data_IF_336859821184
#
_entry.id   IF_336859821184
#
_cell.length_a   1.000
_cell.length_b   1.000
_cell.length_c   1.000
_cell.angle_alpha   90.00
_cell.angle_beta   90.00
_cell.angle_gamma   90.00
#
_symmetry.space_group_name_H-M   'P 1'
#
loop_
_entity.id
_entity.type
_entity.pdbx_description
1 polymer ?
#
# COMPACT_ATOMS: atom_id res chain seq x y z
N UNK A 1 2.25 12.27 -33.14
CA UNK A 1 2.95 11.20 -32.51
C UNK A 1 1.57 10.49 -31.64
N UNK A 2 1.29 9.28 -32.43
CA UNK A 2 0.71 8.51 -31.70
C UNK A 2 1.71 7.81 -30.37
N UNK A 3 1.45 8.00 -29.43
CA UNK A 3 1.58 7.29 -28.05
C UNK A 3 1.43 5.96 -27.85
N UNK A 4 2.29 5.52 -28.03
CA UNK A 4 1.88 4.12 -27.64
C UNK A 4 1.22 3.40 -26.37
N UNK A 5 0.14 2.96 -26.45
CA UNK A 5 -0.97 2.90 -25.34
C UNK A 5 -0.16 1.49 -24.59
N UNK A 6 0.75 1.73 -23.72
CA UNK A 6 1.44 0.81 -22.70
C UNK A 6 0.32 0.15 -22.13
N UNK A 7 -0.38 -0.94 -22.54
CA UNK A 7 -1.41 -2.14 -22.41
C UNK A 7 -0.86 -2.85 -21.16
N UNK A 8 -0.75 -2.03 -19.91
CA UNK A 8 -1.10 -3.13 -18.42
C UNK A 8 -1.84 -4.30 -18.64
N UNK A 9 -1.35 -5.67 -19.04
CA UNK A 9 -2.12 -6.96 -18.63
C UNK A 9 -1.87 -7.04 -17.23
N UNK A 10 -1.44 -7.00 -16.36
CA UNK A 10 -1.24 -7.18 -14.94
C UNK A 10 -0.56 -6.78 -14.11
N UNK A 11 -0.10 -7.27 -12.64
CA UNK A 11 0.30 -6.62 -11.85
C UNK A 11 1.06 -7.48 -10.80
N UNK A 12 2.10 -6.90 -10.27
CA UNK A 12 2.37 -7.73 -9.24
C UNK A 12 2.12 -7.42 -7.63
N UNK A 13 1.96 -8.06 -6.93
CA UNK A 13 1.31 -7.77 -5.58
C UNK A 13 2.68 -7.95 -4.38
N UNK A 14 2.68 -6.90 -3.38
CA UNK A 14 4.32 -7.79 -2.98
C UNK A 14 3.68 -7.18 -1.23
N UNK A 15 3.83 -8.19 -1.01
CA UNK A 15 3.30 -8.49 0.67
C UNK A 15 4.12 -8.43 1.79
N UNK A 16 4.60 -7.20 2.87
CA UNK A 16 5.44 -7.41 3.93
C UNK A 16 4.69 -8.52 5.01
N UNK A 17 5.88 -8.92 5.54
CA UNK A 17 5.37 -10.07 6.99
C UNK A 17 6.33 -10.15 8.03
N UNK A 18 6.07 -9.90 9.20
CA UNK A 18 6.98 -10.44 10.51
C UNK A 18 6.28 -10.88 10.90
N UNK A 19 7.01 -11.98 11.69
CA UNK A 19 6.33 -12.99 13.23
C UNK A 19 4.82 -13.05 12.77
N UNK A 20 3.94 -13.32 11.30
CA UNK A 20 2.49 -13.31 11.77
C UNK A 20 2.36 -14.58 10.64
N UNK A 21 3.04 -15.44 10.53
CA UNK A 21 2.62 -17.15 9.37
C UNK A 21 1.24 -17.45 9.07
N UNK A 22 0.29 -17.51 9.68
CA UNK A 22 -0.87 -17.76 9.44
C UNK A 22 -1.56 -16.52 8.74
N UNK A 23 -1.56 -15.15 8.81
CA UNK A 23 -1.59 -13.77 8.10
C UNK A 23 -1.28 -13.91 7.19
N UNK A 24 -0.05 -14.18 7.09
CA UNK A 24 1.16 -14.09 5.35
C UNK A 24 -0.01 -15.28 4.90
N UNK A 25 -0.03 -16.17 5.40
CA UNK A 25 -0.15 -17.58 4.43
C UNK A 25 -2.11 -17.51 4.13
N UNK A 26 -2.80 -17.18 4.62
CA UNK A 26 -4.23 -16.28 4.09
C UNK A 26 -3.83 -15.31 2.72
N UNK A 27 -3.06 -14.60 3.02
CA UNK A 27 -2.90 -13.38 2.39
C UNK A 27 -2.17 -13.97 0.91
N UNK A 28 -1.35 -14.96 1.05
CA UNK A 28 -1.08 -15.53 -0.46
C UNK A 28 -1.69 -16.67 -0.91
N UNK A 29 -2.73 -17.49 -0.24
CA UNK A 29 -3.77 -17.74 -0.79
C UNK A 29 -5.02 -17.16 -1.20
N UNK A 30 -5.03 -15.37 -0.67
CA UNK A 30 -6.08 -14.77 -1.25
C UNK A 30 -5.44 -13.94 -2.22
N UNK A 31 -3.97 -13.25 -2.55
CA UNK A 31 -3.80 -12.77 -3.88
C UNK A 31 -3.32 -13.65 -5.10
N UNK A 32 -2.65 -14.63 -4.62
CA UNK A 32 -1.69 -15.45 -5.98
C UNK A 32 -3.07 -17.10 -5.85
N UNK A 33 -3.81 -16.75 -5.26
CA UNK A 33 -4.49 -18.35 -5.50
C UNK A 33 -6.29 -17.64 -6.20
N UNK A 34 -6.72 -17.48 -5.23
CA UNK A 34 -8.15 -16.67 -4.66
C UNK A 34 -8.33 -15.60 -5.91
N UNK A 35 -7.65 -14.59 -5.63
CA UNK A 35 -7.60 -13.45 -7.00
C UNK A 35 -6.53 -14.37 -8.09
N UNK A 36 -4.97 -13.84 -8.29
CA UNK A 36 -4.51 -14.73 -9.03
C UNK A 36 -4.41 -14.06 -10.41
N UNK A 37 -3.83 -14.70 -11.41
CA UNK A 37 -3.98 -14.59 -12.60
C UNK A 37 -5.43 -13.98 -13.21
N UNK A 38 -6.82 -14.07 -13.15
CA UNK A 38 -7.65 -13.96 -13.83
C UNK A 38 -8.01 -12.54 -13.01
N UNK A 39 -7.54 -12.11 -11.90
CA UNK A 39 -7.66 -10.63 -11.21
C UNK A 39 -6.28 -9.91 -12.02
N UNK A 40 -5.37 -10.04 -12.40
CA UNK A 40 -3.98 -9.46 -12.68
C UNK A 40 -3.19 -9.95 -12.21
N UNK A 41 -2.94 -10.30 -10.99
CA UNK A 41 -1.28 -10.35 -10.08
C UNK A 41 -1.15 -12.10 -10.66
N UNK A 42 0.16 -11.08 -11.12
CA UNK A 42 1.11 -11.50 -12.15
C UNK A 42 2.35 -12.63 -11.46
N UNK A 43 2.44 -12.19 -10.53
CA UNK A 43 3.49 -12.61 -9.65
C UNK A 43 3.00 -12.23 -8.11
N UNK A 44 3.37 -12.61 -6.92
CA UNK A 44 3.26 -12.24 -5.45
C UNK A 44 4.79 -12.06 -5.24
N UNK A 45 5.82 -11.12 -4.39
CA UNK A 45 6.29 -10.70 -4.02
C UNK A 45 6.29 -11.10 -2.32
N UNK A 46 6.74 -11.75 -1.48
CA UNK A 46 7.12 -11.77 -0.10
C UNK A 46 8.25 -11.14 0.55
N UNK A 47 8.12 -9.87 1.18
CA UNK A 47 8.77 -9.06 2.04
C UNK A 47 9.46 -9.77 3.17
N UNK A 48 10.73 -10.55 3.57
CA UNK A 48 10.33 -11.92 4.50
C UNK A 48 11.26 -11.17 5.03
N UNK A 49 10.66 -10.34 6.70
CA UNK A 49 11.62 -9.25 8.01
C UNK A 49 11.62 -10.15 8.83
N UNK A 50 11.68 -11.63 8.94
CA UNK A 50 12.31 -12.48 10.06
C UNK A 50 13.27 -13.11 10.24
N UNK A 51 14.12 -12.10 10.78
CA UNK A 51 15.66 -13.13 10.59
C UNK A 51 16.16 -14.08 11.35
N UNK A 52 14.72 -14.08 12.23
CA UNK A 52 15.16 -15.42 13.31
C UNK A 52 14.39 -16.72 12.74
N UNK A 53 14.14 -17.12 11.63
CA UNK A 53 13.37 -17.49 11.17
C UNK A 53 13.72 -18.10 9.28
N UNK A 54 13.62 -19.08 9.08
CA UNK A 54 13.71 -19.38 7.36
C UNK A 54 12.33 -19.00 6.97
N UNK A 55 12.59 -18.19 5.76
CA UNK A 55 10.97 -18.50 5.29
C UNK A 55 10.64 -19.71 4.38
N UNK A 56 9.36 -19.93 4.58
CA UNK A 56 8.50 -21.42 4.21
C UNK A 56 9.09 -21.25 2.51
N UNK A 57 8.66 -22.85 2.29
CA UNK A 57 8.73 -23.17 0.85
C UNK A 57 7.76 -21.90 0.20
N UNK A 58 7.49 -21.77 -1.33
CA UNK A 58 6.64 -20.99 -2.31
C UNK A 58 5.36 -22.11 -2.18
N UNK A 59 5.37 -23.49 -2.37
CA UNK A 59 3.92 -23.98 -2.33
C UNK A 59 3.57 -24.49 -0.80
N UNK A 60 4.35 -24.25 0.40
CA UNK A 60 3.62 -25.10 1.36
C UNK A 60 2.34 -23.75 1.89
N UNK A 61 2.81 -22.43 1.26
CA UNK A 61 1.28 -21.54 1.63
C UNK A 61 0.09 -22.35 0.99
N UNK A 62 -0.16 -23.23 0.21
CA UNK A 62 -0.89 -24.17 -0.33
C UNK A 62 -1.70 -25.63 0.31
N UNK A 63 -0.69 -25.76 1.53
CA UNK A 63 -0.68 -27.32 1.61
C UNK A 63 -1.71 -27.60 2.75
N UNK A 64 -2.56 -26.10 3.11
CA UNK A 64 -3.29 -26.81 4.34
C UNK A 64 -4.55 -25.88 3.49
N UNK A 65 -4.94 -25.21 2.38
CA UNK A 65 -6.18 -24.86 1.68
C UNK A 65 -7.19 -25.80 1.61
N UNK A 66 -6.41 -27.20 1.59
CA UNK A 66 -7.27 -28.42 1.21
C UNK A 66 -7.88 -28.58 3.04
N UNK A 67 -9.35 -28.28 3.08
CA UNK A 67 -9.72 -29.25 3.61
C UNK A 67 -9.65 -30.66 3.24
N UNK A 68 -9.63 -31.74 4.04
CA UNK A 68 -9.51 -32.93 3.97
C UNK A 68 -10.83 -33.56 3.11
N UNK A 69 -10.52 -33.70 2.07
CA UNK A 69 -11.69 -34.68 1.14
C UNK A 69 -12.07 -33.83 -0.15
N UNK A 70 -11.16 -32.93 -1.11
CA UNK A 70 -11.51 -32.64 -2.65
C UNK A 70 -10.34 -33.05 -3.06
N UNK A 71 -9.12 -34.04 -3.32
CA UNK A 71 -8.70 -34.07 -3.98
C UNK A 71 -8.91 -34.31 -5.83
N UNK A 72 -9.77 -34.41 -6.34
CA UNK A 72 -10.35 -35.11 -7.28
C UNK A 72 -11.53 -34.13 -8.19
N UNK A 73 -11.73 -32.63 -7.32
CA UNK A 73 -12.87 -31.81 -8.24
C UNK A 73 -12.11 -31.18 -9.58
N UNK A 74 -12.50 -30.65 -10.82
CA UNK A 74 -12.34 -30.00 -12.14
C UNK A 74 -12.03 -28.27 -11.07
N UNK A 75 -12.44 -28.01 -10.56
CA UNK A 75 -12.29 -26.57 -10.00
C UNK A 75 -10.91 -26.38 -9.23
N UNK A 76 -9.94 -27.35 -8.43
CA UNK A 76 -8.84 -27.92 -7.75
C UNK A 76 -7.61 -27.73 -9.15
N UNK A 77 -8.13 -28.33 -10.39
CA UNK A 77 -7.30 -28.16 -11.62
C UNK A 77 -7.58 -26.64 -12.11
N UNK A 78 -8.54 -26.37 -12.12
CA UNK A 78 -8.81 -24.81 -11.94
C UNK A 78 -8.45 -23.55 -11.47
N UNK A 79 -7.89 -23.55 -10.31
CA UNK A 79 -7.27 -23.12 -9.07
C UNK A 79 -5.85 -22.90 -9.92
N UNK A 80 -5.12 -24.25 -9.96
CA UNK A 80 -3.44 -24.20 -10.22
C UNK A 80 -3.17 -23.33 -11.42
N UNK A 81 -4.35 -23.42 -12.58
CA UNK A 81 -3.99 -22.43 -13.49
C UNK A 81 -4.13 -20.64 -13.19
N UNK A 82 -4.91 -20.21 -12.29
CA UNK A 82 -5.30 -19.34 -11.66
C UNK A 82 -3.98 -18.63 -10.71
N UNK A 83 -3.13 -19.87 -10.50
CA UNK A 83 -1.80 -19.45 -9.13
C UNK A 83 -0.81 -18.53 -10.23
N UNK A 84 -0.77 -17.44 -9.23
CA UNK A 84 0.97 -16.67 -9.71
C UNK A 84 1.76 -17.25 -9.43
N UNK A 85 2.59 -16.54 -9.49
CA UNK A 85 4.29 -17.27 -9.24
C UNK A 85 4.23 -16.42 -8.18
N UNK A 86 5.09 -17.18 -6.97
CA UNK A 86 5.58 -16.82 -5.77
C UNK A 86 7.33 -16.47 -5.38
N UNK A 87 7.29 -15.59 -5.26
CA UNK A 87 9.00 -15.43 -5.10
C UNK A 87 9.08 -14.56 -3.71
N UNK A 88 10.13 -15.21 -2.38
CA UNK A 88 10.17 -14.65 -1.29
C UNK A 88 11.46 -13.95 -1.52
N UNK A 89 11.36 -12.77 -1.08
CA UNK A 89 12.53 -12.20 -0.80
C UNK A 89 12.90 -11.68 0.70
N UNK A 90 14.41 -12.57 0.98
CA UNK A 90 14.79 -12.32 2.41
C UNK A 90 15.73 -11.20 2.98
N UNK A 91 15.12 -10.52 3.28
CA UNK A 91 15.86 -9.30 3.76
C UNK A 91 16.97 -9.76 4.48
N UNK A 92 17.84 -8.49 4.82
CA UNK A 92 18.94 -8.39 5.43
C UNK A 92 18.80 -7.78 6.82
N UNK A 93 17.66 -7.15 6.88
CA UNK A 93 17.56 -6.33 7.68
C UNK A 93 15.82 -6.20 8.01
N UNK A 94 15.72 -6.17 9.51
CA UNK A 94 14.14 -5.95 9.60
C UNK A 94 14.02 -4.55 9.87
N UNK A 95 13.17 -4.24 8.51
CA UNK A 95 13.15 -2.45 8.31
C UNK A 95 11.84 -2.45 7.87
N UNK A 96 11.09 -1.67 7.92
CA UNK A 96 9.84 -1.10 7.32
C UNK A 96 10.40 -0.48 5.86
N UNK A 97 11.74 0.32 6.01
CA UNK A 97 11.88 0.74 4.32
C UNK A 97 12.16 -0.72 3.05
N UNK A 98 12.77 -1.92 3.91
CA UNK A 98 12.91 -3.29 2.83
C UNK A 98 11.45 -3.64 2.25
N UNK A 99 10.05 -3.22 1.97
CA UNK A 99 9.01 -3.59 1.35
C UNK A 99 9.73 -2.81 -0.14
N UNK A 100 9.91 -1.39 0.09
CA UNK A 100 10.37 -0.56 -1.28
C UNK A 100 11.76 -1.05 -2.02
N UNK A 101 12.71 -1.97 -1.65
CA UNK A 101 13.62 -2.40 -2.25
C UNK A 101 13.74 -2.59 -3.60
N UNK A 102 14.06 -2.78 -4.40
CA UNK A 102 14.25 -2.93 -6.18
C UNK A 102 13.88 -4.16 -5.83
N UNK A 103 12.84 -4.75 -6.92
CA UNK A 103 12.70 -6.19 -6.86
C UNK A 103 13.33 -6.83 -8.20
N UNK A 104 14.40 -7.88 -8.21
CA UNK A 104 15.16 -8.33 -9.19
C UNK A 104 13.91 -9.13 -10.06
N UNK A 105 14.15 -8.69 -11.52
CA UNK A 105 13.82 -9.70 -12.24
C UNK A 105 11.92 -9.06 -12.53
N UNK A 106 11.50 -7.87 -11.76
CA UNK A 106 9.91 -7.49 -11.54
C UNK A 106 9.46 -7.15 -12.85
N UNK A 107 8.52 -8.26 -13.70
CA UNK A 107 7.96 -7.88 -14.93
C UNK A 107 6.57 -6.91 -15.09
N UNK A 108 6.25 -6.04 -14.62
CA UNK A 108 5.38 -5.65 -14.31
C UNK A 108 5.10 -4.24 -13.87
N UNK A 109 5.11 -3.19 -14.82
CA UNK A 109 5.04 -1.36 -14.08
C UNK A 109 4.10 -1.35 -12.91
N UNK A 110 2.87 -1.98 -12.84
CA UNK A 110 1.78 -1.79 -11.63
C UNK A 110 2.42 -3.02 -10.38
N UNK A 111 2.69 -2.40 -9.37
CA UNK A 111 2.72 -2.91 -8.23
C UNK A 111 2.20 -2.51 -7.01
N UNK A 112 1.04 -3.39 -6.78
CA UNK A 112 0.22 -3.55 -5.41
C UNK A 112 0.84 -3.61 -4.21
N UNK A 113 1.21 -3.01 -3.58
CA UNK A 113 1.62 -2.53 -2.02
C UNK A 113 0.70 -3.10 -1.04
N UNK A 114 0.73 -4.03 0.15
CA UNK A 114 -0.36 -4.31 0.69
C UNK A 114 0.32 -5.24 2.24
N UNK A 115 0.00 -4.93 3.00
CA UNK A 115 0.00 -5.22 4.35
C UNK A 115 -0.15 -6.85 4.53
N UNK A 116 0.27 -8.01 5.42
CA UNK A 116 -0.19 -9.06 5.50
C UNK A 116 -1.79 -9.53 6.25
N UNK A 117 -2.21 -8.79 6.61
CA UNK A 117 -2.98 -8.45 7.56
C UNK A 117 -4.50 -7.65 6.79
N UNK A 118 -4.19 -7.27 5.51
CA UNK A 118 -5.18 -6.49 4.72
C UNK A 118 -5.44 -7.29 3.54
N UNK A 119 -7.05 -7.72 3.41
CA UNK A 119 -7.56 -7.94 2.21
C UNK A 119 -8.34 -7.14 1.34
N UNK A 120 -8.00 -6.72 -0.29
CA UNK A 120 -9.00 -6.08 -1.02
C UNK A 120 -9.52 -7.38 -2.15
N UNK A 121 -10.97 -7.38 -1.63
CA UNK A 121 -11.93 -8.27 -3.04
C UNK A 121 -11.23 -8.19 -4.35
N UNK A 122 -11.21 -9.16 -4.89
CA UNK A 122 -11.04 -9.64 -6.47
C UNK A 122 -11.22 -8.44 -7.18
N UNK A 123 -12.64 -8.20 -6.80
CA UNK A 123 -13.53 -7.09 -8.00
C UNK A 123 -12.90 -5.92 -7.53
N UNK A 124 -12.44 -5.44 -6.53
CA UNK A 124 -12.01 -4.15 -6.10
C UNK A 124 -10.57 -3.98 -6.23
N UNK A 125 -10.13 -5.12 -6.22
CA UNK A 125 -8.55 -4.90 -6.66
C UNK A 125 -8.35 -5.02 -8.20
N UNK A 126 -9.14 -5.66 -9.01
CA UNK A 126 -9.06 -4.97 -10.51
C UNK A 126 -9.42 -3.90 -10.73
N UNK A 127 -10.44 -3.36 -10.25
CA UNK A 127 -11.11 -1.31 -10.15
C UNK A 127 -9.88 -0.75 -9.89
N UNK A 128 -9.48 -1.36 -8.84
CA UNK A 128 -7.85 -0.31 -8.62
C UNK A 128 -7.07 -0.61 -9.52
N UNK A 129 -6.29 -1.70 -10.13
CA UNK A 129 -5.67 -1.34 -10.88
C UNK A 129 -6.14 -0.74 -12.10
N UNK A 130 -7.25 -1.07 -12.25
CA UNK A 130 -7.86 -0.14 -14.01
C UNK A 130 -7.87 1.54 -13.31
N UNK A 131 -8.53 1.72 -12.06
CA UNK A 131 -7.70 3.11 -11.79
C UNK A 131 -6.29 3.14 -11.63
N UNK A 132 -5.39 3.03 -11.46
CA UNK A 132 -3.88 3.17 -11.14
C UNK A 132 -3.85 3.03 -12.75
N UNK A 133 -3.85 2.37 -13.85
CA UNK A 133 -3.67 2.15 -15.27
C UNK A 133 -4.29 3.61 -15.88
N UNK A 134 -4.92 4.93 -15.33
CA UNK A 134 -5.81 5.51 -15.83
C UNK A 134 -5.03 6.91 -14.93
N UNK A 135 -3.86 6.48 -13.84
CA UNK A 135 -3.34 7.12 -12.98
C UNK A 135 -2.29 6.96 -12.76
N UNK A 136 -1.26 6.41 -13.37
CA UNK A 136 0.06 5.51 -13.44
C UNK A 136 1.20 5.89 -12.46
N UNK A 137 1.07 7.31 -12.89
CA UNK A 137 2.49 7.83 -11.91
C UNK A 137 2.05 8.12 -10.46
N UNK A 138 0.93 7.84 -10.09
CA UNK A 138 0.13 8.33 -8.77
C UNK A 138 0.05 7.29 -7.88
N UNK A 139 0.14 7.32 -6.52
CA UNK A 139 -0.65 6.34 -5.31
C UNK A 139 -1.99 6.28 -5.20
N UNK A 140 -2.62 4.76 -5.77
CA UNK A 140 -4.17 4.97 -6.10
C UNK A 140 -4.24 3.58 -4.88
N UNK A 141 -5.06 3.76 -4.40
CA UNK A 141 -5.09 2.73 -3.15
C UNK A 141 -6.86 3.41 -2.32
N UNK A 142 -6.63 2.75 -0.92
CA UNK A 142 -8.05 2.05 -0.07
C UNK A 142 -7.74 3.08 0.87
N UNK A 143 -6.74 3.33 1.56
CA UNK A 143 -6.62 4.13 2.61
C UNK A 143 -6.36 5.72 2.62
N UNK A 144 -7.15 6.55 2.53
CA UNK A 144 -7.15 7.56 2.21
C UNK A 144 -6.79 8.14 3.99
N UNK A 145 -5.50 9.35 3.62
CA UNK A 145 -5.17 10.54 4.67
C UNK A 145 -4.87 11.69 4.32
N UNK A 146 -4.97 11.93 5.17
CA UNK A 146 -4.83 14.00 4.98
C UNK A 146 -4.06 14.50 5.60
N UNK A 147 -3.08 15.63 5.85
CA UNK A 147 -2.45 16.58 5.94
C UNK A 147 -2.60 17.71 6.73
N UNK A 148 -2.66 18.67 7.55
CA UNK A 148 -2.97 19.65 7.53
C UNK A 148 -1.69 20.57 8.39
N UNK A 149 -1.14 21.94 7.48
CA UNK A 149 -0.61 22.65 7.50
C UNK A 149 -0.89 23.72 9.19
N UNK A 150 -0.34 23.03 10.38
CA UNK A 150 -0.63 24.21 11.61
C UNK A 150 0.64 25.07 11.71
N UNK A 151 0.99 25.90 11.35
CA UNK A 151 2.23 26.56 11.80
C UNK A 151 3.46 25.91 10.99
N UNK A 152 4.60 25.52 12.06
CA UNK A 152 5.52 24.74 11.81
C UNK A 152 5.42 23.31 11.24
N UNK A 153 4.14 22.62 12.07
CA UNK A 153 3.46 21.42 12.40
C UNK A 153 2.93 20.98 11.07
N UNK A 154 2.83 19.76 10.58
CA UNK A 154 1.78 19.28 9.81
C UNK A 154 1.20 18.51 10.27
N UNK A 155 0.00 18.68 10.50
CA UNK A 155 -0.39 17.34 11.68
C UNK A 155 -1.25 15.89 10.74
N UNK A 156 -1.27 15.14 10.90
CA UNK A 156 -1.45 13.78 10.16
C UNK A 156 -2.89 13.58 10.87
N UNK A 157 -3.94 13.14 9.92
CA UNK A 157 -5.41 13.25 9.94
C UNK A 157 -5.48 11.28 9.47
N UNK A 158 -6.40 11.08 10.12
CA UNK A 158 -6.63 9.91 9.49
C UNK A 158 -8.22 9.75 8.47
N UNK A 159 -9.14 8.76 8.08
CA UNK A 159 -9.54 8.27 7.20
C UNK A 159 -10.77 9.43 7.78
N UNK A 160 -11.45 9.38 8.64
CA UNK A 160 -12.82 9.71 9.37
C UNK A 160 -12.07 11.51 9.21
N UNK A 161 -11.47 11.96 9.75
CA UNK A 161 -11.26 13.33 9.10
C UNK A 161 -10.90 13.72 7.74
N UNK A 162 -10.46 13.04 6.99
CA UNK A 162 -10.55 12.96 5.31
C UNK A 162 -12.05 13.21 4.71
N UNK A 163 -12.38 11.88 5.47
CA UNK A 163 -14.06 12.09 4.88
C UNK A 163 -14.94 13.01 5.01
N UNK A 164 -14.74 13.63 6.62
CA UNK A 164 -15.49 14.75 7.01
C UNK A 164 -15.17 15.73 6.35
N UNK A 165 -13.61 16.25 5.98
CA UNK A 165 -13.20 17.35 5.59
C UNK A 165 -13.04 17.62 4.26
N UNK A 166 -13.23 16.77 3.16
CA UNK A 166 -13.70 15.91 1.93
C UNK A 166 -11.97 16.31 1.48
N UNK A 167 -10.83 16.43 2.08
CA UNK A 167 -9.45 16.20 1.67
C UNK A 167 -9.09 14.80 1.83
N UNK A 168 -8.01 15.00 0.90
CA UNK A 168 -7.03 14.06 0.62
C UNK A 168 -5.47 14.46 0.25
N UNK A 169 -4.54 13.81 0.71
CA UNK A 169 -3.33 14.18 0.36
C UNK A 169 -2.15 12.86 0.16
N UNK A 170 -2.80 11.66 0.94
CA UNK A 170 -1.89 10.48 1.12
C UNK A 170 -2.68 9.36 1.05
N UNK A 171 -2.08 8.33 0.43
CA UNK A 171 -2.79 7.37 0.17
C UNK A 171 -1.62 6.22 0.44
N UNK A 172 -2.19 5.16 1.70
CA UNK A 172 -1.16 4.29 2.57
C UNK A 172 -1.06 3.29 1.58
N UNK A 173 0.45 2.89 1.79
CA UNK A 173 1.09 1.60 1.30
C UNK A 173 1.05 0.58 1.84
N UNK A 174 -0.28 0.79 2.53
CA UNK A 174 -0.75 -0.40 3.33
C UNK A 174 -1.97 -1.29 2.36
N UNK A 175 -2.17 -0.55 1.59
CA UNK A 175 -2.82 -1.20 0.08
C UNK A 175 -3.43 -0.16 -0.92
N UNK A 176 -2.32 -0.43 -2.21
CA UNK A 176 -2.36 0.89 -3.15
C UNK A 176 -1.38 -0.11 -3.86
N UNK A 177 -1.85 0.41 -5.26
CA UNK A 177 -0.91 0.49 -6.81
C UNK A 177 -0.27 1.91 -6.95
N UNK A 178 1.43 1.45 -6.32
CA UNK A 178 2.43 2.13 -7.41
C UNK A 178 3.01 1.69 -8.43
N UNK A 179 3.55 2.26 -9.24
CA UNK A 179 5.02 2.37 -10.62
C UNK A 179 5.90 2.05 -9.58
N UNK A 180 6.17 0.68 -10.44
CA UNK A 180 7.45 0.38 -10.05
C UNK A 180 8.66 1.19 -10.18
N UNK A 181 8.84 1.99 -10.65
CA UNK A 181 9.89 2.97 -10.89
C UNK A 181 10.15 3.64 -9.46
N UNK A 182 9.16 4.15 -8.63
CA UNK A 182 9.29 4.27 -7.14
C UNK A 182 9.72 3.44 -6.19
N UNK A 183 9.92 2.14 -6.62
CA UNK A 183 11.09 0.95 -5.51
C UNK A 183 11.79 2.18 -5.64
N UNK A 184 12.60 1.85 -6.61
CA UNK A 184 14.13 2.41 -7.19
C UNK A 184 14.44 3.55 -6.73
N UNK A 185 13.47 4.77 -7.04
CA UNK A 185 13.72 6.19 -6.80
C UNK A 185 13.13 6.21 -4.94
N UNK A 186 12.93 5.25 -4.47
CA UNK A 186 12.93 5.49 -2.61
C UNK A 186 14.08 5.07 -2.56
N UNK A 187 14.75 3.66 -3.25
CA UNK A 187 15.76 3.66 -2.41
C UNK A 187 17.70 3.85 -2.63
N UNK A 188 17.39 4.44 -3.96
CA UNK A 188 18.61 5.24 -4.80
C UNK A 188 19.23 6.16 -3.67
N UNK A 189 20.30 7.00 -4.24
CA UNK A 189 20.92 7.73 -3.22
C UNK A 189 20.51 8.88 -3.52
N UNK A 190 19.89 9.11 -4.32
CA UNK A 190 19.29 10.81 -4.82
C UNK A 190 17.96 10.85 -2.94
N UNK A 191 17.33 9.81 -2.87
CA UNK A 191 16.20 9.88 -1.71
C UNK A 191 16.91 9.54 -0.68
N UNK A 192 17.14 11.28 0.56
CA UNK A 192 17.92 11.37 1.48
C UNK A 192 17.72 10.38 2.25
N UNK A 193 18.95 9.82 2.74
CA UNK A 193 19.27 8.79 3.80
C UNK A 193 18.64 8.99 5.20
N UNK A 194 18.50 10.14 5.42
CA UNK A 194 18.39 11.24 6.43
C UNK A 194 16.51 10.37 6.85
N UNK A 195 15.83 10.17 5.75
CA UNK A 195 14.31 10.11 6.14
C UNK A 195 14.44 8.08 6.28
N UNK A 196 14.57 7.32 5.69
CA UNK A 196 15.27 6.20 5.49
C UNK A 196 15.12 5.15 7.08
N UNK A 197 16.47 6.39 7.55
CA UNK A 197 17.17 6.07 9.00
C UNK A 197 16.02 6.70 9.95
N UNK A 198 15.22 7.32 9.71
CA UNK A 198 13.95 8.11 10.62
C UNK A 198 13.03 7.57 10.41
N UNK A 199 12.50 6.42 9.25
CA UNK A 199 11.52 5.57 9.63
C UNK A 199 12.17 4.32 10.24
N UNK A 200 13.54 3.81 10.09
CA UNK A 200 14.19 3.02 10.52
C UNK A 200 13.80 2.92 12.31
N UNK A 201 14.64 4.39 12.74
CA UNK A 201 14.64 4.63 14.05
C UNK A 201 13.02 4.47 14.73
N UNK A 202 11.84 5.24 14.33
CA UNK A 202 11.01 4.93 14.75
C UNK A 202 9.67 4.29 14.46
N UNK A 203 10.40 3.27 13.42
CA UNK A 203 9.25 2.57 12.63
C UNK A 203 8.03 2.23 12.35
N UNK A 204 8.11 3.45 12.33
CA UNK A 204 6.69 4.17 11.35
C UNK A 204 7.01 5.13 10.51
N UNK A 205 5.85 5.52 9.06
CA UNK A 205 5.97 6.62 8.40
C UNK A 205 6.90 6.43 6.86
N UNK A 206 7.10 4.81 6.61
CA UNK A 206 7.76 4.44 5.23
C UNK A 206 6.69 4.88 4.18
N UNK A 207 5.53 4.40 4.36
CA UNK A 207 4.57 4.84 3.55
C UNK A 207 4.00 6.22 3.44
N UNK A 208 4.38 7.43 4.31
CA UNK A 208 4.10 8.92 4.35
C UNK A 208 5.75 9.13 3.48
N UNK A 209 6.95 8.53 3.64
CA UNK A 209 7.91 8.54 2.65
C UNK A 209 8.09 8.25 1.15
N UNK A 210 6.91 7.53 1.13
CA UNK A 210 6.69 7.17 -0.32
C UNK A 210 6.20 7.80 -0.69
N UNK A 211 5.02 8.84 -0.37
CA UNK A 211 3.56 9.43 -0.68
C UNK A 211 4.48 10.36 -1.49
N UNK A 212 5.56 11.56 -0.23
CA UNK A 212 6.36 12.10 -0.67
C UNK A 212 7.21 12.41 -1.69
N UNK A 213 7.65 11.02 -1.83
CA UNK A 213 8.73 11.01 -2.97
C UNK A 213 8.11 10.55 -4.16
N UNK A 214 6.68 10.02 -4.31
CA UNK A 214 6.10 10.04 -5.59
C UNK A 214 5.78 11.30 -5.84
N UNK A 215 5.05 12.33 -4.76
CA UNK A 215 4.72 13.48 -5.24
C UNK A 215 5.91 14.59 -5.80
N UNK A 216 6.95 14.57 -5.18
CA UNK A 216 8.14 15.38 -5.58
C UNK A 216 8.91 14.65 -6.59
N UNK A 217 8.71 13.57 -7.16
CA UNK A 217 9.37 13.18 -8.59
C UNK A 217 8.41 13.33 -9.44
N UNK A 218 7.41 13.57 -9.58
CA UNK A 218 6.09 14.20 -10.62
C UNK A 218 6.39 15.67 -10.53
N UNK A 219 5.99 16.41 -9.43
CA UNK A 219 6.55 17.64 -9.69
C UNK A 219 7.67 18.17 -10.42
N UNK A 220 8.32 17.44 -9.82
CA UNK A 220 10.09 17.87 -10.43
C UNK A 220 10.02 17.13 -12.21
N UNK A 221 9.74 16.49 -12.30
CA UNK A 221 9.32 15.96 -13.88
C UNK A 221 8.25 16.97 -14.70
N UNK A 222 7.23 17.30 -14.26
CA UNK A 222 6.10 17.76 -14.79
C UNK A 222 5.72 19.29 -14.62
N UNK A 223 6.53 19.77 -13.48
CA UNK A 223 6.00 20.83 -12.85
C UNK A 223 4.68 20.89 -11.96
N UNK A 224 4.11 19.49 -11.68
CA UNK A 224 2.63 19.38 -10.89
C UNK A 224 2.82 18.38 -10.30
N UNK A 225 2.75 17.69 -8.88
CA UNK A 225 2.65 16.47 -8.03
C UNK A 225 1.92 15.88 -9.05
N UNK A 226 1.52 14.29 -8.83
CA UNK A 226 0.56 13.73 -9.19
C UNK A 226 -0.60 13.72 -8.27
N UNK A 227 -1.59 13.20 -8.41
CA UNK A 227 -2.49 13.88 -7.24
C UNK A 227 -2.88 11.80 -6.84
N UNK A 228 -3.18 11.98 -5.52
CA UNK A 228 -3.50 10.71 -4.90
C UNK A 228 -5.10 10.16 -5.52
N UNK A 229 -4.99 9.21 -5.69
CA UNK A 229 -6.39 8.47 -5.26
C UNK A 229 -6.81 7.45 -5.08
N UNK A 230 -8.32 7.89 -3.99
CA UNK A 230 -9.10 7.16 -3.05
C UNK A 230 -9.57 5.82 -4.40
N UNK A 231 -9.52 4.88 -4.30
CA UNK A 231 -10.51 3.71 -4.62
C UNK A 231 -11.71 2.90 -3.60
N UNK A 232 -12.77 3.78 -3.47
CA UNK A 232 -13.70 2.57 -2.93
C UNK A 232 -13.50 1.15 -3.24
N UNK A 233 -13.72 0.45 -2.09
CA UNK A 233 -13.63 -1.17 -2.30
C UNK A 233 -14.13 -1.88 -1.21
N UNK A 234 -13.97 -2.80 -1.17
CA UNK A 234 -14.61 -3.79 -0.19
C UNK A 234 -13.50 -4.13 0.81
N UNK A 235 -12.36 -3.95 1.52
CA UNK A 235 -11.94 -4.03 2.37
C UNK A 235 -11.26 -5.06 3.49
N UNK A 236 -11.20 -5.65 3.61
CA UNK A 236 -10.92 -6.34 5.63
C UNK A 236 -9.68 -6.13 5.98
N UNK A 237 -9.50 -5.74 6.74
CA UNK A 237 -7.98 -5.15 7.36
C UNK A 237 -7.89 -6.20 8.98
N UNK A 238 -7.52 -7.02 9.15
CA UNK A 238 -7.53 -8.18 10.11
C UNK A 238 -6.39 -7.74 11.32
N UNK A 239 -5.87 -6.60 10.95
CA UNK A 239 -4.89 -6.46 11.86
C UNK A 239 -5.25 -6.04 12.91
N UNK A 240 -6.67 -6.36 13.77
CA UNK A 240 -7.06 -5.83 15.05
C UNK A 240 -6.75 -5.88 16.31
N UNK A 241 -5.68 -6.81 16.44
CA UNK A 241 -4.69 -6.67 17.74
C UNK A 241 -3.63 -7.10 17.42
N UNK A 242 -2.31 -6.07 18.09
CA UNK A 242 -0.98 -5.92 18.38
C UNK A 242 0.03 -5.59 16.95
N UNK A 243 -1.13 -4.59 16.04
CA UNK A 243 -0.46 -4.15 15.43
C UNK A 243 0.92 -2.59 15.51
N UNK A 244 1.11 -1.96 14.58
CA UNK A 244 2.18 -1.32 14.93
C UNK A 244 1.09 0.21 15.15
N UNK A 245 0.36 0.47 14.51
CA UNK A 245 -1.16 1.19 14.39
C UNK A 245 -1.56 0.81 15.67
N UNK A 246 -2.00 0.13 16.23
CA UNK A 246 -2.77 0.18 17.97
C UNK A 246 -2.09 0.55 18.91
N UNK A 247 -0.78 0.76 18.81
CA UNK A 247 -0.03 1.56 19.78
C UNK A 247 -0.71 2.89 20.45
N UNK A 248 -0.32 3.12 21.57
CA UNK A 248 -0.37 4.74 21.96
C UNK A 248 0.32 5.44 21.65
N UNK A 249 -0.29 6.91 21.29
CA UNK A 249 0.88 7.62 20.21
C UNK A 249 0.78 7.67 19.19
N UNK A 250 0.54 6.74 18.44
CA UNK A 250 0.81 6.07 16.56
C UNK A 250 0.47 7.29 15.96
N UNK A 251 -0.38 8.02 16.11
CA UNK A 251 -1.07 9.50 15.30
C UNK A 251 -0.13 10.72 15.27
N UNK A 252 -0.13 10.65 16.89
CA UNK A 252 1.32 11.98 17.42
C UNK A 252 2.53 11.29 16.61
N UNK A 253 3.20 10.40 16.65
CA UNK A 253 4.10 10.03 15.85
C UNK A 253 4.07 10.05 14.34
N UNK A 254 3.19 9.77 13.73
CA UNK A 254 2.90 10.44 12.35
C UNK A 254 2.86 11.70 11.65
N UNK A 255 2.09 12.55 12.96
CA UNK A 255 2.42 14.25 13.09
C UNK A 255 3.93 14.37 12.69
N UNK A 256 4.91 14.01 13.74
CA UNK A 256 5.76 14.21 13.76
C UNK A 256 6.99 13.56 12.48
N UNK A 257 7.00 12.73 12.21
CA UNK A 257 7.15 12.13 11.10
C UNK A 257 6.87 12.99 9.69
N UNK A 258 5.38 13.53 9.45
CA UNK A 258 5.12 14.55 8.42
C UNK A 258 6.12 15.54 8.52
N UNK A 259 6.45 16.30 9.61
CA UNK A 259 7.32 17.51 9.90
C UNK A 259 8.64 17.40 10.24
N UNK A 260 9.41 16.36 10.76
CA UNK A 260 10.73 16.01 10.54
C UNK A 260 10.98 15.78 9.18
N UNK A 261 10.28 14.83 8.09
CA UNK A 261 10.68 14.49 7.09
C UNK A 261 10.57 15.69 6.12
N UNK A 262 9.13 16.83 5.98
CA UNK A 262 9.32 17.95 5.31
C UNK A 262 10.45 19.03 5.41
N UNK A 263 10.53 18.91 7.15
CA UNK A 263 12.44 19.34 7.26
C UNK A 263 13.37 19.12 5.98
N UNK A 264 13.58 18.01 6.20
CA UNK A 264 14.81 17.25 5.21
C UNK A 264 14.43 17.65 3.97
N UNK A 265 13.39 17.33 3.04
CA UNK A 265 12.80 18.24 1.84
C UNK A 265 13.37 19.41 2.24
N UNK A 266 12.58 20.72 2.74
CA UNK A 266 13.17 22.18 2.72
C UNK A 266 14.62 22.52 2.45
N UNK A 267 15.58 21.30 3.43
CA UNK A 267 16.82 21.37 3.45
C UNK A 267 17.67 21.06 2.13
N UNK A 268 17.06 20.39 1.74
CA UNK A 268 17.48 20.06 0.11
C UNK A 268 16.99 20.83 -0.98
N UNK A 269 15.93 21.87 -0.71
CA UNK A 269 15.74 22.53 -1.61
C UNK A 269 14.45 21.92 -2.49
N UNK A 270 13.90 21.10 -1.95
CA UNK A 270 12.64 20.60 -2.95
C UNK A 270 11.42 21.02 -2.62
N UNK A 271 11.55 21.64 -0.99
CA UNK A 271 10.07 22.21 -0.75
C UNK A 271 9.48 20.96 -0.26
N UNK A 272 7.80 21.41 0.04
CA UNK A 272 6.73 20.73 0.77
C UNK A 272 6.54 19.65 -0.81
N UNK A 273 6.92 18.85 -1.15
CA UNK A 273 6.08 17.73 -2.35
C UNK A 273 4.35 17.39 -1.99
N UNK A 274 3.91 17.32 -0.63
CA UNK A 274 2.50 16.97 -0.45
C UNK A 274 1.63 18.38 -0.78
N UNK A 275 0.31 18.49 -0.47
CA UNK A 275 -0.66 19.21 -1.48
C UNK A 275 -1.60 18.98 -1.07
N UNK A 276 -2.63 19.67 -1.17
CA UNK A 276 -4.12 19.19 -0.61
C UNK A 276 -4.93 18.92 -2.02
N UNK A 277 -6.21 17.90 -2.48
CA UNK A 277 -6.74 17.42 -3.01
C UNK A 277 -8.39 17.33 -2.88
N UNK A 278 -9.35 17.91 -3.12
CA UNK A 278 -10.69 17.56 -2.60
C UNK A 278 -10.51 15.52 -2.94
N UNK A 279 -11.45 15.20 -1.55
CA UNK A 279 -11.54 13.62 -2.05
C UNK A 279 -12.35 13.19 -2.93
N UNK A 280 -13.51 14.02 -3.03
CA UNK A 280 -14.21 13.49 -4.00
C UNK A 280 -13.85 13.25 -5.43
N UNK A 281 -12.86 14.39 -5.70
CA UNK A 281 -12.93 14.66 -7.43
C UNK A 281 -11.88 13.80 -7.17
N UNK A 282 -11.22 13.55 -6.44
CA UNK A 282 -10.24 11.74 -6.33
C UNK A 282 -10.38 10.67 -5.94
N UNK A 283 -11.64 10.59 -6.26
CA UNK A 283 -12.32 9.12 -5.90
C UNK A 283 -12.57 9.04 -6.87
N UNK A 284 -12.15 7.66 -7.34
CA UNK A 284 -12.39 6.71 -8.42
C UNK A 284 -13.69 5.92 -8.04
N UNK A 285 -14.61 6.65 -9.02
CA UNK A 285 -16.37 5.55 -8.48
C UNK A 285 -16.42 5.78 -10.21
N UNK A 286 -16.22 4.40 -10.80
CA UNK A 286 -16.49 3.55 -11.91
C UNK A 286 -17.52 2.90 -11.52
N UNK A 287 -18.94 3.64 -11.16
CA UNK A 287 -20.51 3.28 -11.93
C UNK A 287 -21.05 2.87 -9.86
N UNK A 288 -21.67 4.34 -9.60
CA UNK A 288 -23.11 4.85 -9.16
C UNK A 288 -22.50 5.74 -8.48
N UNK A 289 -24.18 6.65 -8.53
CA UNK A 289 -24.30 7.90 -7.97
C UNK A 289 -24.89 7.58 -6.49
N UNK A 290 -23.88 8.12 -5.65
CA UNK A 290 -24.96 7.96 -4.01
C UNK A 290 -24.25 7.63 -2.59
N UNK A 291 -24.27 9.32 -1.86
CA UNK A 291 -24.52 9.31 -0.60
C UNK A 291 -23.21 8.81 0.26
N UNK A 292 -22.98 9.69 1.32
CA UNK A 292 -21.13 9.86 1.91
C UNK A 292 -21.64 8.63 2.95
N UNK A 293 -22.45 7.35 2.98
CA UNK A 293 -22.95 6.43 3.39
C UNK A 293 -22.02 4.71 2.84
N UNK A 294 -21.37 4.88 1.73
CA UNK A 294 -21.34 4.16 0.43
C UNK A 294 -19.82 3.75 1.19
N UNK A 295 -19.55 4.56 2.00
CA UNK A 295 -17.82 4.59 2.25
C UNK A 295 -17.31 3.90 3.70
N UNK A 296 -17.29 2.72 3.80
CA UNK A 296 -16.59 1.70 4.95
C UNK A 296 -15.43 1.62 5.02
N UNK A 297 -14.78 2.12 6.09
CA UNK A 297 -13.93 1.48 6.27
C UNK A 297 -13.32 0.55 6.91
N UNK A 298 -12.14 -0.08 6.72
CA UNK A 298 -11.77 -1.26 6.76
C UNK A 298 -11.84 -1.84 7.94
N UNK A 299 -11.72 -0.75 8.95
CA UNK A 299 -12.10 -1.47 10.74
C UNK A 299 -12.94 -0.62 11.45
N UNK A 300 -12.82 -0.81 12.66
CA UNK A 300 -13.27 0.36 13.73
C UNK A 300 -12.08 1.35 14.21
N UNK A 301 -10.61 0.88 13.93
CA UNK A 301 -9.63 1.45 14.31
C UNK A 301 -9.14 2.86 13.28
N UNK A 302 -9.70 2.83 11.99
CA UNK A 302 -10.18 3.77 10.79
C UNK A 302 -11.13 4.75 10.80
N UNK A 303 -12.57 4.40 12.08
CA UNK A 303 -13.31 5.11 12.42
C UNK A 303 -12.36 6.32 13.51
N UNK A 304 -11.64 5.91 14.77
CA UNK A 304 -11.80 5.95 15.61
C UNK A 304 -10.46 5.45 16.19
N UNK A 305 -9.08 6.40 15.72
CA UNK A 305 -7.99 6.38 16.82
C UNK A 305 -7.76 5.72 18.41
N UNK A 306 -6.89 5.19 18.30
CA UNK A 306 -7.14 4.31 19.70
C UNK A 306 -7.04 5.67 20.95
N UNK A 307 -6.90 6.87 20.61
CA UNK A 307 -7.00 8.23 21.00
C UNK A 307 -8.11 8.39 21.46
N UNK A 308 -9.24 8.27 20.79
CA UNK A 308 -10.42 8.45 20.91
C UNK A 308 -11.30 8.05 21.62
N UNK A 309 -10.85 6.52 22.52
CA UNK A 309 -12.02 5.72 22.79
C UNK A 309 -11.91 5.87 24.49
N UNK A 310 -10.84 7.03 25.06
CA UNK A 310 -11.19 6.97 26.05
C UNK A 310 -11.18 8.60 27.10
N UNK A 311 -12.27 9.38 26.06
CA UNK A 311 -12.30 10.83 26.61
C UNK A 311 -13.98 10.76 26.55
#
# INVERSE_FOLDING_TARGET
DHGQETTFSGFAVVVNTFKRPEMLQDAIIHYAETCGKKSGVQHVYIVWCDLSEEPPSSQSFFEGSNGSNLRNSSATKKNIFNRSHINIMKMEKDSLNSRFLPISGLQTDGVFMVDDDVRVDCLSLKRGFEAWKQHSDALVGYYPRWHEQNGKEIIYHTYLKSMLKNKLSIILTKASFLHSKYLELYSNENHPQEIKDYVDANRNCEDIAMAMIVANSTKHARGTSSYPVYVEGNVWDKGLFGGISTGSGHFQSRTTCLTEISKIYEQKGWGDPLFDVTLTDQTWRQHFPGYWWQVRPSNLFEWFPSADFFM
#
